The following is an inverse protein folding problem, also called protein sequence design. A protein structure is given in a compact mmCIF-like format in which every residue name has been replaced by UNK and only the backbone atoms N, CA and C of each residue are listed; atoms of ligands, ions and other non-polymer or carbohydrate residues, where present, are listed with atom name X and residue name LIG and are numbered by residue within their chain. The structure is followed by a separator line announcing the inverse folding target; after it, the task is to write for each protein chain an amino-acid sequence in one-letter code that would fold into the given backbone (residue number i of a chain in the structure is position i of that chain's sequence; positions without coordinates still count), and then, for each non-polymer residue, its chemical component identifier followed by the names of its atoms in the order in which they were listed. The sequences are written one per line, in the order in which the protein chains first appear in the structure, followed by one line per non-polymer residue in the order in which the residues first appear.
data_IF_414826673261
#
_entry.id   IF_414826673261
#
_cell.length_a   1.000
_cell.length_b   1.000
_cell.length_c   1.000
_cell.angle_alpha   90.00
_cell.angle_beta   90.00
_cell.angle_gamma   90.00
#
_symmetry.space_group_name_H-M   'P 1'
#
loop_
_entity.id
_entity.type
_entity.pdbx_description
1 polymer ?
#
# COMPACT_ATOMS: atom_id res chain seq x y z
N UNK A 1 -2.86 -21.62 59.33
CA UNK A 1 -2.40 -20.70 60.00
C UNK A 1 -2.22 -19.49 59.49
N UNK A 2 -2.78 -18.00 60.16
CA UNK A 2 -2.87 -16.60 59.29
C UNK A 2 -3.55 -16.61 58.23
N UNK A 3 -4.66 -16.24 58.01
CA UNK A 3 -5.04 -14.60 57.11
C UNK A 3 -4.14 -13.36 57.46
N UNK A 4 -4.38 -12.85 56.39
CA UNK A 4 -4.36 -11.31 56.47
C UNK A 4 -5.39 -10.61 55.14
N UNK A 5 -6.66 -10.47 55.22
CA UNK A 5 -7.33 -9.76 54.74
C UNK A 5 -6.60 -7.92 55.44
N UNK A 6 -6.39 -7.10 53.77
CA UNK A 6 -6.44 -5.81 53.85
C UNK A 6 -7.57 -5.11 53.36
N UNK A 7 -8.52 -5.00 53.84
CA UNK A 7 -9.71 -3.67 52.98
C UNK A 7 -9.33 -2.29 53.48
N UNK A 8 -9.31 -1.26 51.82
CA UNK A 8 -8.67 -0.05 52.39
C UNK A 8 -9.77 0.85 51.01
N UNK A 9 -10.99 1.16 51.70
CA UNK A 9 -11.66 2.22 51.60
C UNK A 9 -11.43 3.36 50.37
N UNK A 10 -12.50 3.88 49.71
CA UNK A 10 -12.53 4.80 48.77
C UNK A 10 -12.75 5.84 49.68
N UNK A 11 -12.52 7.11 49.16
CA UNK A 11 -13.26 8.11 49.37
C UNK A 11 -14.21 8.89 48.13
N UNK A 12 -15.92 9.22 48.18
CA UNK A 12 -16.61 9.85 47.27
C UNK A 12 -16.17 11.38 47.65
N UNK A 13 -16.00 12.16 46.65
CA UNK A 13 -15.87 13.98 46.69
C UNK A 13 -16.91 14.47 45.63
N UNK A 14 -17.70 14.72 45.89
CA UNK A 14 -19.07 15.33 46.25
C UNK A 14 -18.56 16.90 45.63
N UNK A 15 -18.97 17.63 44.98
CA UNK A 15 -18.58 19.06 45.06
C UNK A 15 -19.84 19.22 44.15
N UNK A 16 -20.56 20.63 44.87
CA UNK A 16 -22.03 21.05 44.40
C UNK A 16 -21.61 21.87 42.96
N UNK A 17 -23.15 22.07 42.70
CA UNK A 17 -23.54 23.15 42.05
C UNK A 17 -23.81 24.56 42.43
N UNK A 18 -23.13 25.29 41.58
CA UNK A 18 -23.84 26.79 42.58
C UNK A 18 -24.29 27.66 40.95
N UNK A 19 -25.59 28.03 41.19
CA UNK A 19 -26.10 28.94 39.84
C UNK A 19 -26.28 30.11 40.93
N UNK A 20 -26.12 31.41 40.04
CA UNK A 20 -26.93 32.89 40.23
C UNK A 20 -26.40 33.43 38.90
N UNK A 21 -27.60 34.23 38.67
CA UNK A 21 -28.61 34.61 38.73
C UNK A 21 -28.78 35.81 38.09
N UNK A 22 -29.82 35.84 37.59
CA UNK A 22 -30.10 37.86 36.36
C UNK A 22 -29.99 38.78 37.12
N UNK A 23 -29.66 39.75 36.13
CA UNK A 23 -30.57 41.17 36.38
C UNK A 23 -30.06 42.00 35.20
N UNK A 24 -31.15 42.60 34.13
CA UNK A 24 -31.08 43.30 33.08
C UNK A 24 -31.40 44.38 33.62
N UNK A 25 -30.92 45.50 32.84
CA UNK A 25 -31.42 47.45 33.06
C UNK A 25 -31.85 47.21 31.57
N UNK A 26 -32.85 47.97 30.96
CA UNK A 26 -33.02 48.80 29.64
C UNK A 26 -32.48 49.88 29.91
N UNK A 27 -31.83 50.36 28.97
CA UNK A 27 -32.23 51.89 28.40
C UNK A 27 -31.83 52.10 26.71
N UNK A 28 -33.27 52.98 26.53
CA UNK A 28 -33.33 53.39 24.95
C UNK A 28 -32.06 54.60 24.73
N UNK A 29 -31.62 55.13 23.80
CA UNK A 29 -31.82 56.04 23.13
C UNK A 29 -30.61 55.97 21.38
N UNK A 30 -31.48 56.59 20.45
CA UNK A 30 -31.77 56.33 19.18
C UNK A 30 -30.30 57.31 18.41
N UNK A 31 -30.36 56.90 17.02
CA UNK A 31 -29.37 57.23 15.77
C UNK A 31 -28.57 57.69 15.88
N UNK A 32 -27.13 57.07 15.09
CA UNK A 32 -27.06 57.76 13.67
C UNK A 32 -26.96 56.70 12.73
N UNK A 33 -27.49 56.82 11.24
CA UNK A 33 -27.21 56.09 10.45
C UNK A 33 -25.47 56.07 9.47
N UNK A 34 -25.07 55.00 9.77
CA UNK A 34 -23.57 55.36 8.45
C UNK A 34 -23.06 54.07 8.33
N UNK A 35 -23.66 53.51 7.23
CA UNK A 35 -23.37 52.33 6.57
C UNK A 35 -21.96 52.02 5.81
N UNK A 36 -21.89 51.46 6.68
CA UNK A 36 -20.41 50.86 5.76
C UNK A 36 -20.53 49.68 5.43
N UNK A 37 -19.78 49.06 4.05
CA UNK A 37 -19.83 48.11 3.13
C UNK A 37 -19.60 46.57 3.74
N UNK A 38 -20.31 45.87 4.11
CA UNK A 38 -20.42 43.99 3.76
C UNK A 38 -19.35 43.66 2.85
N UNK A 39 -18.02 43.52 2.89
CA UNK A 39 -17.75 42.64 2.16
C UNK A 39 -16.94 41.55 2.99
N UNK A 40 -17.44 41.08 3.33
CA UNK A 40 -16.62 39.87 4.28
C UNK A 40 -16.47 38.66 3.48
N UNK A 41 -15.87 38.96 2.43
CA UNK A 41 -15.58 37.66 1.61
C UNK A 41 -14.40 36.91 2.31
N UNK A 42 -15.47 35.44 2.84
CA UNK A 42 -14.84 34.30 3.39
C UNK A 42 -13.57 33.61 2.31
N UNK A 43 -12.34 34.21 1.66
CA UNK A 43 -11.72 33.42 1.12
C UNK A 43 -11.43 31.93 1.64
N UNK A 44 -12.43 31.09 1.46
CA UNK A 44 -11.81 29.50 1.04
C UNK A 44 -10.50 29.45 0.58
N UNK A 45 -9.27 29.14 1.21
CA UNK A 45 -8.52 28.77 0.80
C UNK A 45 -8.33 27.59 0.19
N UNK A 46 -9.46 27.58 -0.94
CA UNK A 46 -9.07 25.82 -1.66
C UNK A 46 -7.52 25.75 -2.33
N UNK A 47 -7.07 25.10 -1.62
CA UNK A 47 -5.59 24.31 -1.56
C UNK A 47 -5.48 24.41 -3.36
N UNK A 48 -4.71 25.28 -3.64
CA UNK A 48 -4.35 25.50 -5.41
C UNK A 48 -3.88 23.75 -5.59
N UNK A 49 -4.72 23.50 -6.37
CA UNK A 49 -4.12 22.14 -7.00
C UNK A 49 -2.70 22.64 -7.56
N UNK A 50 -1.28 22.04 -7.12
CA UNK A 50 -0.26 22.57 -7.28
C UNK A 50 0.18 22.04 -9.22
N UNK A 51 -0.43 23.28 -10.28
CA UNK A 51 -0.46 23.26 -11.65
C UNK A 51 1.09 22.39 -12.28
N UNK A 52 1.89 22.17 -10.93
CA UNK A 52 3.19 22.22 -11.40
C UNK A 52 3.24 20.86 -11.34
N UNK A 53 3.86 20.20 -12.81
CA UNK A 53 3.86 18.73 -12.71
C UNK A 53 5.01 18.40 -11.85
N UNK A 54 5.32 16.97 -11.57
CA UNK A 54 6.00 16.41 -10.87
C UNK A 54 7.81 16.64 -10.90
N UNK A 55 7.91 16.89 -12.07
CA UNK A 55 9.13 17.19 -12.42
C UNK A 55 9.69 18.39 -12.34
N UNK A 56 8.44 19.55 -12.15
CA UNK A 56 9.13 21.18 -11.32
C UNK A 56 9.36 21.25 -10.25
N UNK A 57 8.36 20.10 -9.46
CA UNK A 57 8.35 20.18 -8.05
C UNK A 57 9.97 19.84 -7.76
N UNK A 58 10.14 18.65 -8.12
CA UNK A 58 11.39 18.03 -8.30
C UNK A 58 12.59 18.91 -8.26
N UNK A 59 12.29 19.88 -9.37
CA UNK A 59 13.91 20.58 -9.70
C UNK A 59 13.56 21.86 -9.04
N UNK A 60 12.51 21.98 -8.59
CA UNK A 60 12.78 23.42 -7.36
C UNK A 60 12.82 22.97 -5.93
N UNK A 61 12.98 21.51 -5.85
CA UNK A 61 13.27 21.33 -4.14
C UNK A 61 14.18 20.83 -3.77
N UNK A 62 15.29 20.33 -5.08
CA UNK A 62 16.25 19.65 -4.80
C UNK A 62 16.08 18.03 -5.09
N UNK A 63 14.61 17.64 -4.10
CA UNK A 63 14.42 16.21 -3.79
C UNK A 63 13.00 15.32 -4.36
N UNK A 64 13.68 13.93 -4.80
CA UNK A 64 12.39 13.48 -5.14
C UNK A 64 12.29 12.45 -3.85
N UNK A 65 10.82 12.21 -4.03
CA UNK A 65 9.57 11.71 -2.75
C UNK A 65 9.38 10.41 -3.21
N UNK A 66 10.12 9.30 -2.78
CA UNK A 66 10.04 7.87 -3.24
C UNK A 66 9.20 6.97 -2.07
N UNK A 67 8.30 6.56 -2.08
CA UNK A 67 6.79 5.89 -1.55
C UNK A 67 7.82 4.40 -1.81
N UNK A 68 7.79 3.65 -0.47
CA UNK A 68 8.51 2.58 0.14
C UNK A 68 7.32 1.85 0.78
N UNK A 69 7.62 0.47 0.95
CA UNK A 69 6.61 -0.68 1.88
C UNK A 69 7.98 -0.95 3.01
N UNK A 70 7.56 -1.38 3.74
CA UNK A 70 8.07 -2.30 4.72
C UNK A 70 8.22 -3.82 4.80
N UNK A 71 7.31 -4.48 4.13
CA UNK A 71 6.74 -5.64 3.88
C UNK A 71 6.39 -6.18 2.87
N UNK A 72 6.60 -5.97 1.64
CA UNK A 72 6.28 -6.31 0.23
C UNK A 72 7.30 -7.42 0.27
N UNK A 73 7.70 -8.30 0.36
CA UNK A 73 9.03 -9.38 -0.10
C UNK A 73 8.18 -9.99 -0.89
N UNK A 74 9.11 -10.14 -2.54
CA UNK A 74 10.71 -9.30 -2.29
C UNK A 74 10.65 -8.21 -3.69
N UNK A 75 9.17 -7.42 -3.36
CA UNK A 75 9.13 -6.05 -4.55
C UNK A 75 9.90 -4.68 -3.60
N UNK A 76 9.00 -4.37 -2.21
CA UNK A 76 9.64 -3.14 -1.60
C UNK A 76 9.11 -3.72 0.00
N UNK A 77 10.78 -3.54 0.33
CA UNK A 77 10.89 -4.15 1.90
C UNK A 77 12.23 -3.29 2.74
N UNK A 78 11.62 -3.36 4.15
CA UNK A 78 12.65 -2.88 5.17
C UNK A 78 13.69 -4.68 5.43
N UNK A 79 15.23 -4.59 5.48
CA UNK A 79 15.43 -5.90 5.56
C UNK A 79 16.76 -5.44 6.97
N UNK A 80 17.86 -5.35 6.66
CA UNK A 80 18.49 -4.80 7.88
C UNK A 80 18.98 -3.48 8.59
N UNK A 81 18.95 -2.53 7.34
CA UNK A 81 18.76 -1.19 7.79
C UNK A 81 17.62 -0.40 7.42
N UNK A 82 16.96 0.37 8.16
CA UNK A 82 15.71 0.90 8.51
C UNK A 82 15.40 2.20 7.57
N UNK A 83 16.11 2.34 7.23
CA UNK A 83 16.06 3.55 6.43
C UNK A 83 16.58 3.20 4.72
N UNK A 84 16.78 1.94 4.60
CA UNK A 84 17.36 1.68 3.04
C UNK A 84 16.14 0.72 2.95
N UNK A 85 15.10 0.83 2.12
CA UNK A 85 14.18 -0.30 1.39
C UNK A 85 15.24 -0.64 0.10
N UNK A 86 14.54 -2.20 -0.07
CA UNK A 86 15.49 -3.06 -1.04
C UNK A 86 14.38 -3.70 -1.71
N UNK A 87 14.86 -4.41 -2.84
CA UNK A 87 13.30 -5.51 -3.43
C UNK A 87 13.69 -5.33 -4.80
N UNK A 88 13.02 -5.94 -5.48
CA UNK A 88 13.02 -5.98 -7.56
C UNK A 88 12.53 -4.83 -8.07
N UNK A 89 11.04 -4.31 -7.18
CA UNK A 89 10.35 -3.03 -7.46
C UNK A 89 11.26 -1.98 -7.11
N UNK A 90 12.09 -1.83 -6.25
CA UNK A 90 12.51 -0.86 -5.47
C UNK A 90 14.21 -0.69 -6.49
N UNK A 91 14.79 -1.65 -6.95
CA UNK A 91 15.68 -1.49 -8.15
C UNK A 91 15.14 -1.08 -9.22
N UNK A 92 13.61 -0.88 -9.98
CA UNK A 92 13.24 -0.57 -10.92
C UNK A 92 13.34 0.37 -10.55
N UNK A 93 12.92 1.04 -9.57
CA UNK A 93 12.14 2.37 -8.76
C UNK A 93 13.45 3.43 -8.83
N UNK A 94 14.65 2.91 -8.52
CA UNK A 94 16.04 3.48 -8.50
C UNK A 94 16.65 3.82 -10.01
N UNK A 95 15.97 3.07 -11.03
CA UNK A 95 16.03 3.46 -12.46
C UNK A 95 15.84 4.08 -13.09
N UNK A 96 14.44 4.59 -12.53
CA UNK A 96 13.19 5.74 -12.61
C UNK A 96 13.79 7.11 -12.02
N UNK A 97 14.47 6.98 -11.03
CA UNK A 97 15.17 8.18 -9.91
C UNK A 97 16.49 8.61 -10.86
N UNK A 98 17.52 7.12 -11.80
CA UNK A 98 18.30 8.22 -12.37
C UNK A 98 17.88 8.65 -13.71
N UNK A 99 17.37 7.57 -14.03
CA UNK A 99 16.16 8.68 -15.15
C UNK A 99 15.59 10.18 -15.31
N UNK A 100 15.24 10.56 -13.62
CA UNK A 100 15.31 11.85 -13.35
C UNK A 100 15.96 12.49 -13.08
N UNK A 101 17.33 12.31 -12.61
CA UNK A 101 18.24 13.09 -12.74
C UNK A 101 19.09 13.35 -13.70
N UNK A 102 18.63 12.37 -14.66
CA UNK A 102 19.53 12.31 -16.06
C UNK A 102 18.50 13.79 -16.69
N UNK A 103 17.27 13.34 -16.45
CA UNK A 103 16.27 14.50 -17.91
C UNK A 103 16.20 16.21 -16.77
N UNK A 104 16.69 16.03 -15.57
CA UNK A 104 16.78 17.26 -14.69
C UNK A 104 17.78 17.99 -15.16
N UNK A 105 19.07 17.16 -15.36
CA UNK A 105 20.63 17.51 -15.15
C UNK A 105 20.78 17.81 -13.89
N UNK A 106 20.54 17.11 -12.98
CA UNK A 106 20.43 17.16 -11.74
C UNK A 106 21.20 16.02 -10.55
N UNK A 107 22.53 15.90 -10.81
CA UNK A 107 23.38 13.98 -10.55
C UNK A 107 23.25 14.24 -8.92
N UNK A 108 22.95 15.48 -8.41
CA UNK A 108 23.23 15.58 -7.04
C UNK A 108 22.15 15.88 -6.14
N UNK A 109 20.98 14.95 -6.81
CA UNK A 109 19.04 15.20 -6.70
C UNK A 109 18.99 14.17 -5.08
N UNK A 110 18.57 14.71 -3.91
CA UNK A 110 18.28 13.73 -2.93
C UNK A 110 17.20 12.87 -3.32
N UNK A 111 17.56 11.88 -2.46
CA UNK A 111 16.27 10.82 -2.55
C UNK A 111 15.68 10.97 -0.81
N UNK A 112 14.36 11.27 -0.90
CA UNK A 112 13.96 10.93 0.41
C UNK A 112 12.71 9.80 0.07
N UNK A 113 12.87 8.64 1.25
CA UNK A 113 11.77 7.66 1.38
C UNK A 113 10.66 8.18 2.22
N UNK A 114 9.85 7.43 1.95
CA UNK A 114 8.45 7.96 2.50
C UNK A 114 7.55 6.42 2.73
N UNK A 115 7.21 5.96 4.21
CA UNK A 115 7.38 4.45 4.27
C UNK A 115 5.67 4.96 4.48
N UNK A 116 5.22 4.16 2.51
CA UNK A 116 3.22 3.94 2.63
C UNK A 116 2.90 2.26 2.86
N UNK A 117 1.42 2.56 3.28
CA UNK A 117 0.81 1.51 3.15
C UNK A 117 -0.13 1.01 2.08
N UNK A 118 -0.65 -0.19 1.94
CA UNK A 118 -1.93 -0.28 0.98
C UNK A 118 -2.70 0.34 1.19
N UNK A 119 -3.15 0.94 2.30
CA UNK A 119 -4.69 1.82 2.39
C UNK A 119 -3.93 3.71 1.95
N UNK A 120 -2.58 3.70 2.45
CA UNK A 120 -1.78 5.35 2.35
C UNK A 120 -1.69 5.71 1.19
N UNK A 121 -0.90 4.83 0.23
CA UNK A 121 -0.23 4.92 -1.27
C UNK A 121 -0.95 6.10 -1.96
N UNK A 122 -2.12 5.66 -2.04
CA UNK A 122 -3.04 6.86 -3.03
C UNK A 122 -3.06 7.95 -2.82
N UNK A 123 -3.88 8.17 -1.48
CA UNK A 123 -3.76 9.85 -1.08
C UNK A 123 -2.19 10.11 -0.84
N UNK A 124 -1.18 9.89 -0.52
CA UNK A 124 0.05 10.39 -0.53
C UNK A 124 0.62 10.31 -1.55
N UNK A 125 0.23 9.77 -3.10
CA UNK A 125 0.68 10.13 -4.15
C UNK A 125 -0.29 11.09 -4.80
N UNK A 126 -1.53 11.09 -4.75
CA UNK A 126 -2.33 12.28 -5.29
C UNK A 126 -1.98 13.84 -4.36
N UNK A 127 -2.20 13.76 -3.31
CA UNK A 127 -1.66 15.05 -2.55
C UNK A 127 -0.35 15.67 -2.99
N UNK A 128 0.61 14.90 -3.55
CA UNK A 128 2.13 15.30 -3.77
C UNK A 128 3.06 14.85 -2.47
N UNK A 129 2.67 14.33 -1.75
CA UNK A 129 3.59 13.77 -0.62
C UNK A 129 4.51 12.88 -0.74
N UNK A 130 3.96 11.72 -1.78
CA UNK A 130 4.85 11.24 -2.26
C UNK A 130 4.93 11.55 -4.03
N UNK A 131 6.15 11.78 -4.80
CA UNK A 131 5.73 12.05 -6.34
C UNK A 131 5.81 10.75 -6.85
N UNK A 132 6.14 9.27 -6.59
CA UNK A 132 5.71 8.09 -6.87
C UNK A 132 6.46 6.78 -6.17
N UNK A 133 5.73 5.64 -6.26
CA UNK A 133 5.96 4.39 -5.75
C UNK A 133 6.10 3.35 -6.75
N UNK A 134 7.28 2.14 -6.95
CA UNK A 134 6.85 1.47 -7.50
C UNK A 134 7.38 0.36 -6.32
N UNK A 135 6.03 -0.47 -6.20
CA UNK A 135 6.00 -1.62 -5.37
C UNK A 135 5.23 -2.73 -5.24
N UNK A 136 4.08 -3.23 -4.60
CA UNK A 136 3.22 -4.51 -4.69
C UNK A 136 1.81 -3.84 -5.31
N UNK A 137 1.33 -3.00 -6.41
CA UNK A 137 0.15 -1.82 -6.73
C UNK A 137 -0.12 -2.92 -7.96
N UNK A 138 -1.49 -2.97 -7.77
CA UNK A 138 -2.04 -3.58 -8.67
C UNK A 138 -2.49 -2.44 -9.87
N UNK A 139 -2.26 -2.41 -11.10
CA UNK A 139 -2.97 -1.55 -11.86
C UNK A 139 -4.41 -2.13 -12.45
N UNK A 140 -5.44 -0.90 -12.06
CA UNK A 140 -6.61 -1.48 -12.15
C UNK A 140 -7.89 -0.24 -12.83
N UNK A 141 -8.75 -0.44 -13.32
CA UNK A 141 -9.43 0.52 -13.71
C UNK A 141 -9.98 1.32 -12.84
N UNK A 142 -10.40 1.00 -11.54
CA UNK A 142 -11.00 1.87 -10.55
C UNK A 142 -9.61 3.08 -9.46
N UNK A 143 -8.33 2.45 -9.99
CA UNK A 143 -7.56 3.15 -9.20
C UNK A 143 -7.00 4.41 -10.56
N UNK A 144 -6.83 4.04 -11.74
CA UNK A 144 -6.67 4.74 -12.57
C UNK A 144 -7.61 5.95 -12.94
N UNK A 145 -8.68 5.57 -12.20
CA UNK A 145 -9.40 7.30 -11.99
C UNK A 145 -9.03 8.00 -11.32
N UNK A 146 -8.15 7.68 -10.38
CA UNK A 146 -7.52 8.48 -9.02
C UNK A 146 -6.25 8.43 -9.64
N UNK A 147 -5.17 8.18 -9.88
CA UNK A 147 -3.66 8.32 -10.09
C UNK A 147 -3.32 7.18 -11.45
N UNK A 148 -1.96 7.65 -12.10
CA UNK A 148 -1.48 7.18 -12.91
C UNK A 148 -0.52 5.79 -12.52
N UNK A 149 -0.79 5.11 -14.00
CA UNK A 149 0.59 4.22 -13.92
C UNK A 149 1.45 3.98 -14.69
N UNK A 150 2.77 3.21 -14.51
CA UNK A 150 3.44 3.10 -15.72
C UNK A 150 3.23 1.24 -16.39
N UNK A 151 4.04 1.50 -17.14
CA UNK A 151 3.85 -0.25 -17.90
C UNK A 151 4.50 -0.96 -17.26
N UNK A 152 3.19 -2.43 -16.95
CA UNK A 152 3.79 -2.92 -15.98
C UNK A 152 4.69 -3.73 -16.23
N UNK A 153 5.52 -4.09 -14.67
CA UNK A 153 6.41 -4.80 -14.49
C UNK A 153 6.44 -6.35 -13.73
N UNK A 154 5.38 -6.55 -13.61
CA UNK A 154 4.95 -7.86 -13.14
C UNK A 154 3.74 -8.06 -13.06
N UNK A 155 3.41 -9.55 -13.15
CA UNK A 155 2.18 -10.04 -12.75
C UNK A 155 2.03 -11.32 -11.83
N UNK A 156 0.71 -11.30 -11.25
CA UNK A 156 0.63 -12.10 -9.66
C UNK A 156 -0.57 -13.16 -10.24
N UNK A 157 -0.89 -13.85 -9.25
CA UNK A 157 -2.65 -14.31 -8.92
C UNK A 157 -2.68 -14.52 -7.39
N UNK A 158 -4.29 -14.27 -6.82
CA UNK A 158 -4.24 -14.17 -5.54
C UNK A 158 -4.90 -15.49 -5.26
N UNK A 159 -4.06 -16.03 -4.26
CA UNK A 159 -4.16 -17.13 -3.42
C UNK A 159 -4.47 -17.12 -1.91
N UNK A 160 -4.02 -18.40 -1.73
CA UNK A 160 -4.42 -18.39 -0.14
C UNK A 160 -2.49 -19.22 0.82
N UNK A 161 -2.33 -18.89 1.93
CA UNK A 161 -1.34 -18.86 2.43
C UNK A 161 -1.91 -19.95 4.09
N UNK A 162 -1.67 -21.16 4.09
CA UNK A 162 -2.44 -21.59 5.50
C UNK A 162 -1.44 -22.55 5.75
N UNK A 163 -1.54 -23.63 7.21
CA UNK A 163 -0.94 -24.86 7.56
C UNK A 163 -1.08 -25.87 6.79
N UNK A 164 0.18 -26.70 6.31
CA UNK A 164 -0.29 -28.06 5.57
C UNK A 164 -1.00 -28.72 6.55
N UNK A 165 -1.34 -28.68 7.84
CA UNK A 165 -2.46 -29.20 8.52
C UNK A 165 -3.51 -29.10 8.63
N UNK A 166 -3.88 -27.94 8.21
CA UNK A 166 -5.02 -26.85 8.74
C UNK A 166 -6.59 -27.48 7.75
N UNK A 167 -6.65 -28.40 6.47
CA UNK A 167 -7.45 -28.65 6.29
C UNK A 167 -8.02 -27.86 4.84
N UNK A 168 -7.24 -26.47 4.98
CA UNK A 168 -7.87 -26.12 3.95
C UNK A 168 -6.73 -25.82 2.60
N UNK A 169 -7.74 -26.67 1.39
CA UNK A 169 -7.04 -26.95 0.21
C UNK A 169 -7.34 -25.40 -0.88
N UNK A 170 -8.77 -25.08 -1.00
CA UNK A 170 -9.49 -23.65 -1.72
C UNK A 170 -9.93 -23.13 -1.08
N UNK A 171 -10.83 -21.78 -1.34
CA UNK A 171 -11.60 -20.63 -1.24
C UNK A 171 -12.73 -21.65 -0.90
N UNK A 172 -13.71 -22.38 -1.08
CA UNK A 172 -14.32 -23.25 -0.14
C UNK A 172 -14.47 -23.80 0.75
N UNK A 173 -13.03 -24.16 1.17
CA UNK A 173 -12.72 -24.85 2.35
C UNK A 173 -12.94 -23.74 3.60
N UNK A 174 -12.75 -22.51 3.09
CA UNK A 174 -13.32 -21.37 3.94
C UNK A 174 -14.35 -21.15 4.66
N UNK A 175 -15.13 -21.71 4.38
CA UNK A 175 -16.51 -21.63 5.31
C UNK A 175 -16.74 -21.68 6.58
N UNK A 176 -17.07 -20.32 7.10
CA UNK A 176 -16.89 -20.52 8.75
C UNK A 176 -15.52 -20.20 9.27
N UNK A 177 -14.83 -20.29 8.67
CA UNK A 177 -13.10 -19.83 9.09
C UNK A 177 -12.87 -18.26 9.28
N UNK A 178 -11.98 -18.35 10.21
CA UNK A 178 -10.80 -16.49 10.36
C UNK A 178 -10.17 -16.53 9.01
N UNK A 179 -10.35 -15.71 8.48
CA UNK A 179 -9.50 -15.34 6.99
C UNK A 179 -8.69 -14.12 7.22
N UNK A 180 -7.23 -13.92 7.61
CA UNK A 180 -6.71 -12.46 7.23
C UNK A 180 -6.41 -11.79 6.01
N UNK A 181 -6.29 -10.65 5.59
CA UNK A 181 -5.92 -9.81 4.79
C UNK A 181 -5.17 -8.98 5.18
N UNK A 182 -4.73 -8.54 4.10
CA UNK A 182 -4.01 -6.90 4.21
C UNK A 182 -5.34 -5.71 3.55
N UNK A 183 -5.14 -4.30 4.71
CA UNK A 183 -5.88 -3.15 4.74
C UNK A 183 -5.80 -2.78 3.11
N UNK A 184 -6.64 -2.59 2.11
CA UNK A 184 -6.27 -1.58 1.40
C UNK A 184 -5.67 -2.26 -0.39
N UNK A 185 -6.41 -3.54 0.02
CA UNK A 185 -5.67 -4.57 -1.44
C UNK A 185 -7.02 -4.85 -2.37
N UNK A 186 -6.31 -4.89 -3.11
CA UNK A 186 -7.64 -6.07 -4.32
C UNK A 186 -8.65 -7.07 -3.72
N UNK A 187 -7.14 -7.77 -3.01
CA UNK A 187 -7.62 -9.04 -2.27
C UNK A 187 -8.40 -8.99 -0.89
N UNK A 188 -8.30 -7.95 -0.37
CA UNK A 188 -9.33 -7.42 0.86
C UNK A 188 -10.24 -7.13 0.09
N UNK A 189 -10.95 -6.53 -1.02
CA UNK A 189 -12.07 -6.18 -1.65
C UNK A 189 -12.95 -7.74 -2.22
N UNK A 190 -11.86 -8.17 -3.19
CA UNK A 190 -12.24 -9.74 -3.62
C UNK A 190 -13.03 -10.59 -2.24
N UNK A 191 -11.89 -10.63 -1.21
CA UNK A 191 -12.53 -12.06 -0.15
C UNK A 191 -13.86 -11.83 0.36
N UNK A 192 -13.94 -9.92 0.50
CA UNK A 192 -15.54 -9.62 1.16
C UNK A 192 -16.47 -9.85 0.11
N UNK A 193 -16.27 -10.05 -1.24
CA UNK A 193 -17.12 -9.67 -2.45
C UNK A 193 -18.11 -11.32 -2.59
N UNK A 194 -16.88 -12.09 -2.67
CA UNK A 194 -16.60 -13.91 -2.15
C UNK A 194 -17.50 -13.98 -1.25
N UNK A 195 -17.02 -13.54 0.32
CA UNK A 195 -17.56 -13.85 1.31
C UNK A 195 -19.49 -13.92 1.24
N UNK A 196 -19.26 -12.51 0.39
CA UNK A 196 -21.22 -12.22 0.58
C UNK A 196 -22.03 -12.60 -0.55
N UNK A 197 -21.11 -12.90 -2.02
CA UNK A 197 -22.10 -13.47 -2.89
C UNK A 197 -22.14 -14.93 -2.39
N UNK A 198 -21.01 -15.74 -1.66
CA UNK A 198 -21.49 -16.91 -2.10
C UNK A 198 -22.15 -17.31 -0.15
N UNK A 199 -22.14 -16.61 0.47
CA UNK A 199 -22.69 -16.31 1.75
C UNK A 199 -22.13 -18.07 2.54
N UNK A 200 -20.43 -17.69 2.37
CA UNK A 200 -18.92 -18.30 3.55
C UNK A 200 -19.10 -18.01 4.25
N UNK A 201 -19.88 -16.98 5.26
CA UNK A 201 -19.35 -16.90 6.45
C UNK A 201 -18.34 -16.71 6.97
N UNK A 202 -17.42 -15.99 6.50
CA UNK A 202 -16.27 -16.17 6.72
C UNK A 202 -15.38 -14.40 7.77
N UNK A 203 -14.87 -14.96 8.58
CA UNK A 203 -14.86 -14.28 9.55
C UNK A 203 -13.42 -13.17 9.29
N UNK A 204 -13.59 -12.17 8.46
CA UNK A 204 -12.94 -11.70 7.72
C UNK A 204 -11.84 -10.40 8.09
N UNK A 205 -10.72 -10.36 8.66
CA UNK A 205 -9.91 -9.65 9.43
C UNK A 205 -8.61 -9.14 8.40
N UNK A 206 -8.90 -7.99 8.62
CA UNK A 206 -7.55 -6.94 7.85
C UNK A 206 -6.50 -6.15 8.88
N UNK A 207 -5.00 -6.56 8.26
CA UNK A 207 -4.19 -6.32 9.07
C UNK A 207 -3.29 -5.11 7.83
N UNK A 208 -2.46 -3.90 9.00
CA UNK A 208 -2.22 -3.30 8.53
C UNK A 208 -1.53 -3.07 7.28
N UNK A 209 -0.41 -4.27 7.35
CA UNK A 209 0.47 -4.89 6.32
C UNK A 209 0.86 -6.40 6.16
N UNK A 210 1.86 -6.39 4.81
CA UNK A 210 1.72 -8.07 4.56
C UNK A 210 2.41 -8.70 5.89
N UNK A 211 3.19 -8.07 6.76
CA UNK A 211 3.94 -8.82 7.33
C UNK A 211 2.96 -9.09 8.75
N UNK A 212 2.21 -7.90 9.33
CA UNK A 212 1.68 -7.75 10.67
C UNK A 212 0.53 -9.36 10.25
N UNK A 213 -0.09 -9.28 8.89
CA UNK A 213 -1.25 -10.31 8.06
C UNK A 213 -0.56 -11.40 8.03
N UNK A 214 0.88 -12.06 8.23
CA UNK A 214 0.97 -13.29 8.76
C UNK A 214 1.43 -13.17 9.82
N UNK A 215 2.12 -12.60 10.62
CA UNK A 215 2.41 -13.02 12.19
C UNK A 215 1.27 -13.32 12.92
N UNK A 216 0.05 -12.62 12.46
CA UNK A 216 -1.29 -12.95 12.80
C UNK A 216 -2.26 -14.53 12.61
N UNK A 217 -1.68 -14.91 11.36
CA UNK A 217 -1.85 -16.33 11.08
C UNK A 217 -0.99 -17.06 11.70
N UNK A 218 0.51 -16.66 12.07
CA UNK A 218 1.41 -17.60 12.16
C UNK A 218 0.80 -17.71 14.01
N UNK A 219 0.18 -16.71 14.24
CA UNK A 219 -0.19 -16.83 16.05
C UNK A 219 -1.26 -17.58 15.79
N UNK A 220 -1.94 -18.14 15.00
CA UNK A 220 -3.15 -18.85 14.89
C UNK A 220 -4.54 -17.89 15.07
N UNK A 221 -4.20 -16.71 14.97
CA UNK A 221 -5.54 -15.64 15.11
C UNK A 221 -5.72 -15.86 13.68
N UNK A 222 -5.65 -16.59 12.50
CA UNK A 222 -6.44 -16.81 11.46
C UNK A 222 -6.33 -17.92 10.99
N UNK A 223 -6.90 -18.46 10.85
CA UNK A 223 -7.09 -19.75 9.96
C UNK A 223 -6.13 -19.98 8.45
N UNK A 224 -6.10 -18.87 7.46
CA UNK A 224 -5.76 -18.65 6.12
C UNK A 224 -4.71 -16.99 6.25
N UNK A 225 -4.33 -17.02 4.97
CA UNK A 225 -4.15 -15.09 4.71
C UNK A 225 -4.25 -15.39 3.38
N UNK A 226 -5.30 -14.58 2.65
CA UNK A 226 -5.17 -13.97 1.67
C UNK A 226 -4.33 -12.96 0.70
N UNK A 227 -3.70 -13.24 -0.49
CA UNK A 227 -2.83 -12.31 -1.34
C UNK A 227 -2.11 -12.59 -2.10
N UNK A 228 -1.43 -12.10 -2.78
CA UNK A 228 -0.68 -12.30 -3.81
C UNK A 228 0.24 -13.25 -3.98
N UNK A 229 0.32 -14.38 -5.01
CA UNK A 229 0.96 -15.49 -4.61
C UNK A 229 2.51 -15.45 -4.16
N UNK A 230 3.03 -14.43 -5.08
CA UNK A 230 4.82 -14.31 -4.60
C UNK A 230 4.83 -13.55 -3.23
N UNK A 231 3.92 -12.45 -2.98
CA UNK A 231 3.88 -11.86 -1.44
C UNK A 231 3.95 -13.22 -0.72
N UNK A 232 2.88 -13.75 -0.84
CA UNK A 232 2.48 -15.43 0.21
C UNK A 232 4.11 -16.20 0.39
N UNK A 233 4.89 -15.73 -0.80
CA UNK A 233 6.09 -16.97 -0.67
C UNK A 233 6.89 -16.05 0.08
N UNK A 234 6.95 -14.55 -0.22
CA UNK A 234 7.97 -14.00 0.28
C UNK A 234 7.72 -14.15 1.91
N UNK A 235 6.57 -13.82 2.68
CA UNK A 235 6.48 -13.96 3.83
C UNK A 235 6.41 -15.30 4.51
N UNK A 236 6.15 -15.92 3.38
CA UNK A 236 6.56 -18.11 4.30
C UNK A 236 7.70 -18.35 4.25
N UNK A 237 8.68 -17.70 3.43
CA UNK A 237 10.44 -17.36 3.33
C UNK A 237 10.83 -16.81 4.39
N UNK A 238 10.13 -15.94 4.90
CA UNK A 238 10.68 -15.20 6.60
C UNK A 238 9.97 -16.09 7.85
N UNK A 239 9.11 -16.80 7.74
CA UNK A 239 8.78 -18.09 8.46
C UNK A 239 9.59 -18.29 9.46
N UNK A 240 9.62 -18.50 10.92
CA UNK A 240 10.45 -19.11 11.56
C UNK A 240 10.32 -20.71 11.32
N UNK A 241 9.40 -21.44 11.08
CA UNK A 241 9.08 -22.79 9.88
C UNK A 241 8.57 -22.63 8.69
N UNK A 242 9.12 -22.39 8.08
CA UNK A 242 8.35 -22.38 6.51
C UNK A 242 7.65 -23.82 5.61
N UNK A 243 8.62 -24.96 6.39
CA UNK A 243 8.05 -26.28 5.93
C UNK A 243 6.73 -26.33 6.13
N UNK A 244 6.34 -25.86 7.41
CA UNK A 244 4.95 -25.59 7.80
C UNK A 244 3.55 -24.81 7.10
N UNK A 245 4.01 -24.30 6.49
CA UNK A 245 3.42 -23.65 5.69
C UNK A 245 3.01 -23.78 4.15
N UNK A 246 2.15 -23.59 3.26
CA UNK A 246 1.49 -23.79 2.09
C UNK A 246 1.09 -22.74 1.53
N UNK A 247 0.69 -22.58 -0.17
CA UNK A 247 0.18 -21.45 -0.85
C UNK A 247 -0.76 -22.79 -1.46
N UNK A 248 -2.51 -22.35 -1.26
CA UNK A 248 -2.93 -23.41 -2.04
C UNK A 248 -4.06 -22.26 -2.60
N UNK A 249 -5.34 -22.96 -3.10
CA UNK A 249 -6.61 -22.27 -3.80
C UNK A 249 -5.87 -22.11 -5.42
N UNK A 250 -6.83 -21.96 -5.97
CA UNK A 250 -6.95 -21.56 -7.58
C UNK A 250 -6.66 -20.15 -7.67
N UNK A 251 -5.42 -19.42 -8.39
CA UNK A 251 -5.86 -18.37 -8.60
C UNK A 251 -7.17 -17.38 -8.90
N UNK A 252 -7.41 -16.24 -7.74
CA UNK A 252 -9.14 -15.80 -8.13
C UNK A 252 -9.18 -14.77 -8.74
N UNK A 253 -7.60 -13.95 -8.95
CA UNK A 253 -7.22 -12.98 -10.13
C UNK A 253 -6.27 -13.05 -10.56
N UNK A 254 -5.45 -12.79 -11.82
CA UNK A 254 -4.47 -12.13 -12.34
C UNK A 254 -4.35 -10.85 -12.40
N UNK A 255 -3.28 -10.04 -11.98
CA UNK A 255 -3.25 -9.10 -11.62
C UNK A 255 -1.98 -8.11 -12.36
N UNK A 256 -1.93 -7.35 -12.83
CA UNK A 256 -0.43 -6.54 -13.16
C UNK A 256 0.16 -5.79 -12.17
N UNK A 257 1.50 -5.41 -11.57
CA UNK A 257 1.68 -4.46 -10.76
C UNK A 257 1.95 -3.38 -12.16
N UNK A 258 2.64 -2.17 -11.62
CA UNK A 258 3.27 -0.70 -11.99
C UNK A 258 3.32 -0.11 -11.05
N UNK A 259 4.54 0.68 -11.26
CA UNK A 259 4.99 2.23 -10.52
C UNK A 259 4.15 3.30 -10.57
N UNK A 260 3.12 3.86 -9.02
CA UNK A 260 2.13 4.59 -9.48
C UNK A 260 2.44 6.05 -9.13
N UNK A 261 1.61 6.83 -10.04
CA UNK A 261 2.30 8.71 -9.63
C UNK A 261 1.03 8.56 -9.75
N UNK A 262 0.75 10.85 -9.64
CA UNK A 262 -0.18 11.72 -10.27
C UNK A 262 -0.89 11.28 -11.19
N UNK A 263 -2.39 11.73 -11.28
CA UNK A 263 -2.84 11.38 -12.29
C UNK A 263 -2.47 13.01 -13.09
N UNK A 264 -2.89 12.87 -14.65
CA UNK A 264 -2.70 13.94 -15.33
C UNK A 264 -1.21 14.63 -15.06
N UNK A 265 -0.63 13.61 -15.12
CA UNK A 265 1.29 14.14 -15.02
C UNK A 265 1.75 13.52 -16.65
N UNK A 266 1.51 13.54 -17.76
CA UNK A 266 1.62 12.81 -18.39
C UNK A 266 3.63 12.95 -18.90
N UNK A 267 4.07 14.00 -18.19
CA UNK A 267 4.79 14.09 -18.87
C UNK A 267 6.24 13.38 -17.83
N UNK A 268 6.17 13.27 -16.33
CA UNK A 268 6.77 12.26 -14.89
C UNK A 268 6.15 11.00 -15.79
N UNK A 269 4.83 10.81 -16.43
CA UNK A 269 4.71 9.14 -17.02
C UNK A 269 5.40 8.68 -17.77
N UNK A 270 5.98 10.15 -19.16
CA UNK A 270 6.86 9.33 -19.90
C UNK A 270 7.93 8.79 -19.89
N UNK A 271 9.03 9.74 -18.32
CA UNK A 271 10.30 9.16 -17.86
C UNK A 271 10.17 8.03 -17.23
N UNK A 272 8.68 7.90 -16.47
CA UNK A 272 8.55 6.43 -16.08
C UNK A 272 8.65 5.70 -16.91
N UNK A 273 7.96 5.52 -18.12
CA UNK A 273 7.86 4.38 -18.69
C UNK A 273 8.51 4.51 -19.70
N UNK A 274 9.51 5.57 -19.70
CA UNK A 274 10.55 5.10 -20.61
C UNK A 274 12.42 4.89 -19.99
N UNK A 275 11.85 4.76 -18.85
CA UNK A 275 13.28 4.25 -17.66
C UNK A 275 13.10 2.85 -17.24
N UNK A 276 11.75 2.24 -17.80
CA UNK A 276 11.38 1.27 -17.53
C UNK A 276 11.23 -0.19 -19.01
N UNK A 277 10.99 0.96 -20.07
CA UNK A 277 11.08 0.09 -21.32
C UNK A 277 12.58 0.33 -21.61
N UNK A 278 13.35 1.37 -21.11
CA UNK A 278 15.07 0.79 -21.64
C UNK A 278 15.64 -0.26 -20.46
N UNK A 279 14.80 -0.39 -19.03
CA UNK A 279 15.41 -1.71 -18.48
C UNK A 279 14.97 -3.20 -19.32
N UNK A 280 13.64 -2.96 -19.53
CA UNK A 280 13.45 -4.21 -20.56
C UNK A 280 13.92 -4.68 -22.00
N UNK A 281 13.80 -3.64 -22.48
CA UNK A 281 14.93 -3.64 -23.72
C UNK A 281 16.49 -4.26 -23.65
N UNK A 282 17.03 -3.39 -22.74
CA UNK A 282 18.41 -3.94 -22.77
C UNK A 282 18.28 -5.10 -21.86
N UNK A 283 17.63 -6.16 -21.45
CA UNK A 283 17.51 -7.33 -20.88
C UNK A 283 17.95 -7.10 -19.19
N UNK A 284 18.28 -6.02 -18.86
CA UNK A 284 18.35 -5.54 -17.39
C UNK A 284 17.36 -6.50 -16.71
N UNK A 285 16.35 -6.20 -16.99
CA UNK A 285 15.27 -6.95 -16.12
C UNK A 285 16.02 -8.07 -15.74
N UNK A 286 15.86 -8.91 -16.35
CA UNK A 286 16.42 -10.37 -16.49
C UNK A 286 17.56 -10.56 -15.19
N UNK A 287 18.77 -9.66 -14.99
CA UNK A 287 19.71 -10.02 -13.74
C UNK A 287 18.82 -9.48 -12.47
N UNK A 288 17.83 -8.09 -12.94
CA UNK A 288 17.45 -7.91 -11.66
C UNK A 288 16.32 -8.95 -11.32
N UNK A 289 15.55 -9.54 -12.25
CA UNK A 289 14.55 -10.80 -11.46
C UNK A 289 15.22 -11.89 -11.13
N UNK A 290 16.48 -12.55 -11.73
CA UNK A 290 17.48 -13.03 -10.70
C UNK A 290 17.76 -12.92 -9.83
N UNK A 291 18.10 -12.07 -9.56
CA UNK A 291 18.52 -11.66 -8.14
C UNK A 291 17.59 -11.72 -6.66
N UNK A 292 16.10 -11.29 -7.38
CA UNK A 292 14.98 -11.29 -5.90
C UNK A 292 13.92 -12.36 -6.17
N UNK A 293 14.28 -13.26 -7.13
CA UNK A 293 13.28 -14.51 -7.23
C UNK A 293 14.46 -16.13 -7.88
N UNK A 294 15.03 -16.06 -7.92
CA UNK A 294 16.01 -17.10 -8.37
C UNK A 294 16.85 -17.63 -7.56
N UNK A 295 17.61 -16.35 -6.74
CA UNK A 295 18.71 -16.57 -5.78
C UNK A 295 18.26 -16.21 -4.35
N UNK A 296 19.56 -16.18 -3.35
CA UNK A 296 18.85 -16.03 -2.15
C UNK A 296 19.09 -14.58 -1.77
N UNK A 297 17.89 -14.29 -1.07
CA UNK A 297 17.33 -12.81 -0.60
C UNK A 297 17.09 -12.22 0.84
N UNK A 298 18.33 -11.06 1.10
CA UNK A 298 17.48 -10.85 2.55
C UNK A 298 16.30 -11.02 3.41
N UNK A 299 16.23 -10.89 4.46
CA UNK A 299 17.39 -10.74 5.35
C UNK A 299 17.64 -12.28 5.33
N UNK A 300 17.11 -13.59 5.71
CA UNK A 300 17.14 -14.54 5.73
C UNK A 300 18.13 -15.54 4.62
N UNK A 301 18.44 -14.87 3.73
CA UNK A 301 19.39 -15.52 2.43
C UNK A 301 18.68 -16.85 1.83
N UNK A 302 17.19 -16.59 1.58
CA UNK A 302 16.11 -17.40 1.31
C UNK A 302 16.01 -17.33 -0.42
N UNK A 303 16.03 -18.50 -0.54
CA UNK A 303 15.87 -18.51 -2.55
C UNK A 303 14.15 -18.75 -2.59
N UNK A 304 13.84 -17.58 -3.34
CA UNK A 304 12.29 -18.02 -3.14
C UNK A 304 11.90 -19.15 -4.57
N UNK A 305 12.43 -19.13 -5.44
CA UNK A 305 12.54 -20.53 -6.53
C UNK A 305 11.41 -20.21 -7.43
N UNK A 306 10.98 -18.87 -7.48
CA UNK A 306 9.67 -18.30 -8.29
C UNK A 306 10.71 -17.86 -9.94
N UNK A 307 10.39 -18.83 -10.65
CA UNK A 307 10.11 -19.05 -11.85
C UNK A 307 9.46 -17.75 -12.59
N UNK A 308 10.03 -17.29 -13.83
CA UNK A 308 9.50 -15.91 -14.62
C UNK A 308 8.40 -16.78 -15.55
N UNK A 309 7.12 -16.55 -15.09
CA UNK A 309 5.98 -17.02 -15.90
C UNK A 309 5.91 -16.19 -17.40
N UNK A 310 5.51 -17.31 -18.10
CA UNK A 310 5.34 -16.81 -19.99
C UNK A 310 4.91 -15.35 -19.95
N UNK A 311 3.61 -15.51 -19.17
CA UNK A 311 2.87 -14.26 -19.27
C UNK A 311 4.02 -13.01 -19.08
N UNK A 312 4.55 -12.91 -17.91
CA UNK A 312 5.38 -12.03 -17.17
C UNK A 312 6.60 -11.35 -18.53
N UNK A 313 7.21 -12.69 -18.92
CA UNK A 313 8.07 -12.58 -20.35
C UNK A 313 7.43 -11.74 -21.76
N UNK A 314 6.09 -12.01 -21.87
CA UNK A 314 5.11 -11.88 -22.69
C UNK A 314 4.68 -9.94 -22.13
N UNK A 315 4.72 -9.75 -21.45
CA UNK A 315 4.93 -8.75 -20.70
C UNK A 315 5.72 -7.25 -20.98
N UNK A 316 7.02 -8.20 -20.50
CA UNK A 316 7.98 -7.07 -20.84
C UNK A 316 8.51 -7.74 -22.07
N UNK A 317 8.01 -8.07 -23.05
CA UNK A 317 8.45 -7.82 -24.31
C UNK A 317 7.66 -7.36 -25.08
N UNK A 318 5.94 -6.90 -24.60
CA UNK A 318 5.21 -6.02 -25.06
C UNK A 318 4.87 -5.13 -24.01
N UNK A 319 5.23 -4.54 -23.10
CA UNK A 319 5.25 -3.35 -21.89
C UNK A 319 3.82 -2.31 -22.38
N UNK A 320 2.88 -2.57 -21.16
CA UNK A 320 1.71 -1.27 -21.40
C UNK A 320 0.96 -1.38 -20.08
N UNK A 321 0.55 -0.24 -20.08
CA UNK A 321 -0.43 0.33 -18.89
C UNK A 321 -1.83 0.14 -18.65
N UNK A 322 -2.30 -0.93 -19.62
CA UNK A 322 -3.76 -1.10 -19.48
C UNK A 322 -4.02 -1.99 -17.93
N UNK A 323 -5.34 -1.12 -17.78
CA UNK A 323 -5.73 -1.74 -16.85
C UNK A 323 -6.78 -3.02 -16.43
N UNK A 324 -5.59 -3.87 -15.36
CA UNK A 324 -6.91 -4.84 -15.71
C UNK A 324 -8.49 -5.23 -15.00
N UNK A 325 -9.65 -5.45 -15.86
CA UNK A 325 -11.03 -5.28 -15.82
C UNK A 325 -11.11 -5.57 -14.38
N UNK A 326 -11.97 -5.08 -13.95
CA UNK A 326 -12.98 -5.19 -12.20
C UNK A 326 -13.11 -6.66 -12.06
N UNK A 327 -13.52 -7.62 -13.05
CA UNK A 327 -13.69 -8.85 -13.15
C UNK A 327 -13.01 -9.97 -13.98
N UNK A 328 -11.48 -9.52 -13.93
CA UNK A 328 -10.84 -10.84 -14.37
C UNK A 328 -10.81 -12.32 -13.00
N UNK A 329 -11.71 -12.33 -13.61
CA UNK A 329 -11.70 -14.33 -13.15
C UNK A 329 -11.02 -15.01 -13.98
N UNK A 330 -10.33 -15.92 -13.34
CA UNK A 330 -9.71 -17.15 -13.85
C UNK A 330 -10.50 -17.70 -14.68
N UNK A 331 -9.91 -18.03 -15.79
CA UNK A 331 -10.36 -18.70 -17.14
C UNK A 331 -10.20 -20.31 -17.11
#
# INVERSE_FOLDING_TARGET
MYLTTYLISKPLTLVAFMALGLAGCNNSNQTNTEALPADGTATTTEAAANTNGTLQKIKESGTIVVGHRDSSIPFSYIADDPNQPIGYAHDLEMKVVDAVKEKLNMPDLKIRYNLITSQTRIPLVQNGTVDFECGSTTNNEERQKQVAFSNGFFEIGTRLLTKKDSGIQDFEDLKGKTLVTTAGTTSERYIREYNDKNKMDINVISAKDHGEAFLMLENGRADAFMMDDVLLAGEKAKAKNPDEWVIVGEPQSFEIYGCMMRKDDPEFKAVVDEALANVFSSGEINSIYDKWFTNPIPPKNVNLNFEMSDNLKALIANPHDSAQPKEATAQ
#
